data_IF_084736817736
#
_entry.id   IF_084736817736
#
_cell.length_a   1.000
_cell.length_b   1.000
_cell.length_c   1.000
_cell.angle_alpha   90.00
_cell.angle_beta   90.00
_cell.angle_gamma   90.00
#
_symmetry.space_group_name_H-M   'P 1'
#
loop_
_entity.id
_entity.type
_entity.pdbx_description
1 polymer ?
#
# COMPACT_ATOMS: atom_id res chain seq x y z
N UNK A 1 33.83 23.61 5.12
CA UNK A 1 32.45 23.18 5.49
C UNK A 1 31.08 24.32 5.38
N UNK A 2 30.53 24.60 4.45
CA UNK A 2 29.35 25.34 3.95
C UNK A 2 28.58 25.18 5.37
N UNK A 3 28.21 25.56 6.26
CA UNK A 3 27.28 26.18 7.48
C UNK A 3 26.25 25.77 6.48
N UNK A 4 25.44 24.25 6.64
CA UNK A 4 23.94 24.01 6.02
C UNK A 4 23.08 25.15 7.29
N UNK A 5 22.83 26.04 6.73
CA UNK A 5 21.56 26.88 7.39
C UNK A 5 20.79 25.84 7.84
N UNK A 6 20.61 25.58 9.13
CA UNK A 6 19.04 24.73 9.99
C UNK A 6 17.56 24.41 9.07
N UNK A 7 17.08 25.53 7.80
CA UNK A 7 16.48 25.84 6.92
C UNK A 7 16.51 24.17 5.90
N UNK A 8 17.77 23.64 6.06
CA UNK A 8 18.31 22.86 4.65
C UNK A 8 18.04 21.39 4.98
N UNK A 9 17.66 20.97 6.40
CA UNK A 9 17.52 20.41 6.99
C UNK A 9 16.58 19.23 6.42
N UNK A 10 16.28 17.87 5.83
CA UNK A 10 15.34 17.08 5.26
C UNK A 10 13.99 17.12 6.46
N UNK A 11 14.27 17.21 7.69
CA UNK A 11 13.55 17.26 8.60
C UNK A 11 12.91 18.68 8.65
N UNK A 12 13.26 19.35 8.76
CA UNK A 12 12.66 20.93 8.68
C UNK A 12 12.01 21.32 7.66
N UNK A 13 11.99 20.99 6.55
CA UNK A 13 12.03 20.85 5.68
C UNK A 13 9.74 20.29 5.40
N UNK A 14 10.14 18.91 5.92
CA UNK A 14 8.92 18.31 6.03
C UNK A 14 7.99 18.72 7.44
N UNK A 15 8.82 19.23 8.47
CA UNK A 15 7.57 20.00 9.57
C UNK A 15 7.13 21.30 8.73
N UNK A 16 8.00 22.26 7.95
CA UNK A 16 7.54 23.49 7.66
C UNK A 16 6.47 23.64 6.49
N UNK A 17 6.49 21.82 5.58
CA UNK A 17 5.51 21.79 4.88
C UNK A 17 4.26 21.24 5.40
N UNK A 18 4.22 20.38 6.66
CA UNK A 18 3.32 19.99 7.51
C UNK A 18 2.66 21.16 8.28
N UNK A 19 3.06 22.28 8.69
CA UNK A 19 2.89 23.71 9.49
C UNK A 19 2.25 24.46 8.44
N UNK A 20 2.79 24.82 6.93
CA UNK A 20 2.09 24.96 5.55
C UNK A 20 0.71 24.32 5.40
N UNK A 21 0.77 23.23 5.00
CA UNK A 21 -0.64 22.27 5.08
C UNK A 21 -1.69 22.80 6.28
N UNK A 22 -1.22 22.71 7.89
CA UNK A 22 -2.34 23.18 8.90
C UNK A 22 -2.87 24.19 8.99
N UNK A 23 -1.83 25.44 8.15
CA UNK A 23 -2.48 26.88 7.84
C UNK A 23 -3.40 26.77 7.04
N UNK A 24 -3.15 26.33 5.97
CA UNK A 24 -3.93 26.16 4.89
C UNK A 24 -5.59 25.62 5.32
N UNK A 25 -5.20 24.24 5.41
CA UNK A 25 -6.27 23.12 5.95
C UNK A 25 -7.34 24.08 6.85
N UNK A 26 -6.84 24.76 7.87
CA UNK A 26 -7.50 25.58 8.99
C UNK A 26 -8.29 26.84 7.60
N UNK A 27 -7.44 27.36 7.31
CA UNK A 27 -7.94 28.38 6.63
C UNK A 27 -8.95 27.94 5.24
N UNK A 28 -9.02 26.21 4.60
CA UNK A 28 -9.93 26.67 4.11
C UNK A 28 -11.40 26.25 4.58
N UNK A 29 -12.54 26.23 3.85
CA UNK A 29 -13.50 26.33 3.49
C UNK A 29 -14.09 24.91 4.49
N UNK A 30 -14.43 24.34 5.18
CA UNK A 30 -14.85 22.89 5.85
C UNK A 30 -15.89 22.20 5.01
N UNK A 31 -15.42 21.01 4.84
CA UNK A 31 -15.89 20.27 3.83
C UNK A 31 -17.30 19.70 4.54
N UNK A 32 -18.25 18.80 3.93
CA UNK A 32 -17.91 17.91 2.81
C UNK A 32 -18.40 19.05 1.52
N UNK A 33 -16.70 19.11 0.41
CA UNK A 33 -16.92 19.65 -0.70
C UNK A 33 -17.65 19.04 -1.85
N UNK A 34 -19.03 19.45 -1.97
CA UNK A 34 -20.08 18.61 -3.42
C UNK A 34 -19.93 19.08 -4.70
N UNK A 35 -19.69 18.01 -5.63
CA UNK A 35 -19.55 18.78 -6.96
C UNK A 35 -20.86 19.33 -7.07
N UNK A 36 -21.26 20.18 -6.86
CA UNK A 36 -23.08 20.54 -7.76
C UNK A 36 -22.96 20.97 -9.19
N UNK A 37 -23.65 20.04 -10.11
CA UNK A 37 -23.66 20.40 -11.27
C UNK A 37 -23.87 21.78 -12.27
N UNK A 38 -23.68 21.65 -13.29
CA UNK A 38 -23.72 22.57 -13.94
C UNK A 38 -24.38 23.57 -13.96
N UNK A 39 -23.95 25.05 -13.56
CA UNK A 39 -24.85 26.03 -13.52
C UNK A 39 -24.13 26.49 -14.85
N UNK A 40 -25.16 27.39 -14.77
CA UNK A 40 -24.79 28.81 -16.24
C UNK A 40 -23.54 29.18 -16.41
N UNK A 41 -22.91 28.52 -15.58
CA UNK A 41 -21.39 28.79 -15.64
C UNK A 41 -20.38 28.07 -15.52
N UNK A 42 -20.55 26.43 -15.78
CA UNK A 42 -19.69 25.53 -15.72
C UNK A 42 -19.46 24.84 -14.17
N UNK A 43 -18.71 23.95 -14.44
CA UNK A 43 -18.08 23.03 -12.63
C UNK A 43 -16.99 23.91 -12.58
N UNK A 44 -17.67 24.41 -11.09
CA UNK A 44 -17.04 24.93 -10.53
C UNK A 44 -16.75 24.52 -8.80
N UNK A 45 -15.39 24.78 -8.69
CA UNK A 45 -14.91 24.65 -7.15
C UNK A 45 -14.92 26.12 -6.77
N UNK A 46 -15.57 26.53 -5.82
CA UNK A 46 -15.48 28.13 -5.80
C UNK A 46 -14.45 28.46 -4.52
N UNK A 47 -13.48 29.31 -4.76
CA UNK A 47 -12.58 29.82 -4.40
C UNK A 47 -12.62 31.64 -5.04
N UNK A 48 -12.28 32.14 -4.59
CA UNK A 48 -12.87 33.76 -4.87
C UNK A 48 -11.63 34.15 -6.03
N UNK A 49 -12.12 34.11 -7.43
CA UNK A 49 -11.02 34.78 -8.19
C UNK A 49 -10.19 33.21 -9.34
N UNK A 50 -10.87 32.10 -9.17
CA UNK A 50 -10.36 31.03 -10.34
C UNK A 50 -11.33 30.37 -10.70
N UNK A 51 -11.70 30.55 -12.34
CA UNK A 51 -12.54 30.11 -13.16
C UNK A 51 -11.70 28.92 -13.33
N UNK A 52 -12.36 27.72 -13.79
CA UNK A 52 -11.87 26.66 -14.15
C UNK A 52 -12.65 26.50 -15.68
N UNK A 53 -11.69 26.16 -16.66
CA UNK A 53 -12.16 26.36 -18.70
C UNK A 53 -13.67 24.91 -18.45
N UNK A 54 -14.98 25.59 -18.88
CA UNK A 54 -15.41 24.24 -19.22
C UNK A 54 -15.32 23.11 -20.44
N UNK A 55 -14.83 22.30 -19.95
CA UNK A 55 -13.47 21.43 -20.04
C UNK A 55 -13.85 20.06 -19.35
N UNK A 56 -13.63 18.54 -20.38
CA UNK A 56 -13.17 17.54 -19.42
C UNK A 56 -11.98 17.80 -18.80
N UNK A 57 -11.07 18.40 -19.07
CA UNK A 57 -10.18 18.59 -18.04
C UNK A 57 -10.68 19.46 -16.96
N UNK A 58 -10.92 20.96 -17.20
CA UNK A 58 -11.47 21.29 -16.08
C UNK A 58 -12.43 20.80 -14.88
N UNK A 59 -13.40 19.77 -15.50
CA UNK A 59 -13.84 18.89 -14.58
C UNK A 59 -13.15 17.71 -13.80
N UNK A 60 -12.12 17.44 -14.53
CA UNK A 60 -11.00 15.90 -13.75
C UNK A 60 -10.39 17.03 -12.58
N UNK A 61 -9.78 18.43 -12.80
CA UNK A 61 -9.52 19.47 -11.73
C UNK A 61 -10.16 19.82 -10.64
N UNK A 62 -11.71 19.98 -11.22
CA UNK A 62 -12.77 20.28 -9.76
C UNK A 62 -12.72 18.70 -9.02
N UNK A 63 -12.82 17.67 -10.03
CA UNK A 63 -12.67 16.11 -9.06
C UNK A 63 -11.88 16.32 -8.42
N UNK A 64 -10.21 16.41 -8.82
CA UNK A 64 -9.07 16.50 -7.65
C UNK A 64 -9.10 17.45 -6.90
N UNK A 65 -10.08 18.48 -7.02
CA UNK A 65 -10.02 19.68 -5.63
C UNK A 65 -10.81 19.11 -4.90
N UNK A 66 -11.84 18.57 -5.25
CA UNK A 66 -12.85 17.88 -4.38
C UNK A 66 -12.40 16.63 -3.14
N UNK A 67 -11.30 16.31 -3.94
CA UNK A 67 -10.85 15.39 -3.37
C UNK A 67 -9.55 15.66 -2.26
N UNK A 68 -9.19 16.68 -2.62
CA UNK A 68 -8.18 17.27 -1.10
C UNK A 68 -8.91 18.45 -0.28
N UNK A 69 -10.02 17.54 0.38
CA UNK A 69 -10.85 18.10 1.48
C UNK A 69 -9.76 18.43 2.74
N UNK A 70 -9.97 19.61 3.34
CA UNK A 70 -8.74 20.06 4.16
C UNK A 70 -8.64 18.62 5.47
N UNK A 71 -9.51 17.54 5.80
CA UNK A 71 -8.78 16.16 6.06
C UNK A 71 -7.67 15.55 5.54
N UNK A 72 -7.38 15.56 4.19
CA UNK A 72 -6.68 14.65 3.49
C UNK A 72 -5.50 15.90 4.18
N UNK A 73 -5.57 17.32 3.87
CA UNK A 73 -4.46 18.36 3.98
C UNK A 73 -3.73 18.39 5.58
N UNK A 74 -4.47 17.68 6.63
CA UNK A 74 -4.04 17.63 7.86
C UNK A 74 -3.32 15.72 8.25
N UNK A 75 -4.22 15.13 7.38
CA UNK A 75 -3.54 13.55 6.96
C UNK A 75 -2.52 13.97 6.55
N UNK A 76 -2.11 14.96 5.33
CA UNK A 76 -0.70 14.49 5.07
C UNK A 76 0.24 15.32 5.68
N UNK A 77 0.08 16.41 6.98
CA UNK A 77 0.53 17.27 7.45
C UNK A 77 1.19 16.59 8.63
N UNK A 78 0.40 15.10 9.30
CA UNK A 78 0.42 13.83 10.39
C UNK A 78 1.97 13.03 9.78
N UNK A 79 1.52 12.75 8.42
CA UNK A 79 2.55 11.92 7.82
C UNK A 79 3.66 12.68 7.58
N UNK A 80 3.79 14.04 6.63
CA UNK A 80 5.27 14.86 7.34
C UNK A 80 5.88 14.88 8.33
N UNK A 81 5.30 14.77 9.70
CA UNK A 81 5.63 14.90 10.72
C UNK A 81 6.56 13.89 10.80
N UNK A 82 5.75 12.99 10.79
CA UNK A 82 6.30 11.07 11.12
C UNK A 82 7.52 10.93 10.27
N UNK A 83 7.39 11.37 8.99
CA UNK A 83 8.52 11.37 8.02
C UNK A 83 9.79 11.87 8.32
N UNK A 84 9.17 13.41 9.33
CA UNK A 84 10.44 14.49 9.61
C UNK A 84 11.06 13.41 10.99
N UNK A 85 10.14 12.78 11.81
CA UNK A 85 10.66 12.22 12.66
C UNK A 85 11.93 11.04 12.60
N UNK A 86 11.66 9.93 11.74
CA UNK A 86 12.05 9.60 11.11
C UNK A 86 13.48 10.10 10.49
N UNK A 87 13.09 10.74 9.81
CA UNK A 87 14.65 11.78 9.24
C UNK A 87 15.43 12.16 10.59
N UNK A 88 14.91 12.36 11.63
CA UNK A 88 16.00 12.82 12.81
C UNK A 88 16.69 11.62 13.66
N UNK A 89 15.55 10.33 13.98
CA UNK A 89 15.94 8.94 14.35
C UNK A 89 17.06 8.40 13.26
N UNK A 90 16.88 8.41 12.22
CA UNK A 90 17.93 7.59 11.44
C UNK A 90 19.08 8.84 10.89
N UNK A 91 20.62 9.01 12.03
CA UNK A 91 21.50 8.83 11.03
C UNK A 91 22.02 8.63 9.56
N UNK A 92 23.11 9.19 9.30
CA UNK A 92 23.34 9.06 7.56
C UNK A 92 24.12 7.47 7.25
N UNK A 93 24.09 6.31 8.50
CA UNK A 93 24.11 5.01 8.12
C UNK A 93 23.64 3.67 7.91
N UNK A 94 21.88 4.05 8.26
CA UNK A 94 21.00 3.36 8.31
C UNK A 94 20.31 2.76 6.98
N UNK A 95 20.95 3.15 5.99
CA UNK A 95 20.64 3.26 4.56
C UNK A 95 19.46 2.05 4.35
N UNK A 96 18.22 2.56 4.42
CA UNK A 96 17.47 1.34 3.34
C UNK A 96 16.16 1.75 3.24
N UNK A 97 15.64 1.30 4.41
CA UNK A 97 13.99 1.43 4.42
C UNK A 97 13.42 2.99 4.91
N UNK A 98 14.21 3.57 5.31
CA UNK A 98 14.18 4.55 5.83
C UNK A 98 14.22 5.36 4.75
N UNK A 99 15.03 5.77 4.00
CA UNK A 99 15.36 6.26 2.94
C UNK A 99 13.93 6.37 1.89
N UNK A 100 13.42 5.05 1.63
CA UNK A 100 12.58 4.80 0.82
C UNK A 100 10.86 5.30 1.60
N UNK A 101 11.11 5.65 2.86
CA UNK A 101 9.51 6.63 3.41
C UNK A 101 10.07 8.23 2.95
N UNK A 102 11.05 8.68 3.75
CA UNK A 102 11.61 10.41 3.70
C UNK A 102 11.64 10.61 2.48
N UNK A 103 12.16 9.80 1.48
CA UNK A 103 12.60 10.68 0.40
C UNK A 103 11.10 11.34 -0.48
N UNK A 104 9.99 9.87 -0.75
CA UNK A 104 8.84 10.50 -1.52
C UNK A 104 8.26 11.73 -0.70
N UNK A 105 8.69 11.43 1.05
CA UNK A 105 7.86 12.81 1.74
C UNK A 105 8.30 14.23 1.40
N UNK A 106 9.97 14.07 1.34
CA UNK A 106 10.63 15.36 0.94
C UNK A 106 10.18 15.54 -0.58
N UNK A 107 10.07 14.98 -1.77
CA UNK A 107 9.45 15.52 -2.71
C UNK A 107 8.50 16.69 -2.84
N UNK A 108 7.52 15.74 -1.89
CA UNK A 108 6.30 16.40 -2.10
C UNK A 108 6.05 17.96 -0.52
N UNK A 109 6.92 17.62 -0.18
CA UNK A 109 7.29 18.66 1.21
C UNK A 109 7.91 19.78 0.02
N UNK A 110 9.05 19.34 -0.94
CA UNK A 110 9.65 20.91 -1.53
C UNK A 110 8.40 21.32 -2.68
N UNK A 111 7.58 20.17 -3.29
CA UNK A 111 6.82 20.82 -4.03
C UNK A 111 5.93 21.85 -3.29
N UNK A 112 5.26 21.37 -2.16
CA UNK A 112 4.25 22.71 -0.92
C UNK A 112 5.19 23.64 -0.81
N UNK A 113 6.31 23.23 -0.45
CA UNK A 113 7.17 24.56 0.23
C UNK A 113 7.32 25.76 -1.07
N UNK A 114 7.57 25.18 -2.40
CA UNK A 114 7.94 25.93 -3.58
C UNK A 114 9.74 25.75 -3.90
N UNK A 115 9.90 24.67 -2.96
CA UNK A 115 11.49 24.57 -2.80
C UNK A 115 12.06 23.88 -3.84
N UNK A 116 11.22 23.18 -4.68
CA UNK A 116 12.05 22.38 -5.57
C UNK A 116 13.17 23.34 -6.79
N UNK A 117 14.22 22.76 -5.95
CA UNK A 117 15.34 23.46 -6.50
C UNK A 117 15.16 23.05 -8.06
N UNK A 118 15.52 23.64 -9.07
CA UNK A 118 16.38 24.59 -9.45
C UNK A 118 16.45 24.76 -11.19
N UNK A 119 15.61 25.91 -11.83
CA UNK A 119 16.17 26.16 -13.43
C UNK A 119 17.72 27.04 -12.43
N UNK A 120 18.56 26.41 -13.04
CA UNK A 120 19.83 26.90 -12.65
C UNK A 120 21.14 26.35 -11.48
N UNK A 121 20.74 25.19 -10.92
CA UNK A 121 21.96 24.21 -10.26
C UNK A 121 22.80 24.06 -11.80
N UNK A 122 23.62 25.17 -11.97
CA UNK A 122 24.77 24.72 -12.74
C UNK A 122 24.95 22.72 -12.45
N UNK A 123 24.67 22.16 -13.89
CA UNK A 123 25.13 21.02 -14.05
C UNK A 123 26.49 20.62 -13.89
N UNK A 124 26.64 20.05 -12.99
CA UNK A 124 28.42 19.77 -12.53
C UNK A 124 29.04 19.10 -13.75
N UNK A 125 30.29 19.18 -13.97
CA UNK A 125 30.74 18.24 -15.14
C UNK A 125 30.55 17.12 -15.41
N UNK A 126 30.47 16.60 -14.25
CA UNK A 126 30.44 15.04 -13.73
C UNK A 126 29.25 14.57 -14.24
N UNK A 127 27.70 15.58 -13.86
CA UNK A 127 26.69 15.30 -14.33
C UNK A 127 26.44 14.91 -15.37
N UNK A 128 26.92 16.41 -16.41
CA UNK A 128 27.03 16.01 -17.72
C UNK A 128 27.63 14.75 -18.70
N UNK A 129 28.59 14.33 -17.77
CA UNK A 129 29.46 13.56 -18.26
C UNK A 129 28.02 11.73 -18.15
N UNK A 130 28.09 12.05 -17.13
CA UNK A 130 27.23 10.59 -17.04
C UNK A 130 25.65 11.04 -17.66
N UNK A 131 24.94 12.09 -18.20
CA UNK A 131 24.11 12.09 -19.05
C UNK A 131 24.78 11.82 -20.46
N UNK A 132 25.57 12.38 -20.87
CA UNK A 132 26.38 11.85 -22.20
C UNK A 132 26.78 10.20 -22.33
N UNK A 133 27.23 9.57 -21.42
CA UNK A 133 27.12 8.39 -21.05
C UNK A 133 26.23 7.45 -21.27
N UNK A 134 24.98 7.71 -20.67
CA UNK A 134 23.97 7.44 -20.50
C UNK A 134 23.10 7.56 -22.22
N UNK A 135 23.02 8.58 -22.51
CA UNK A 135 23.05 9.31 -24.22
C UNK A 135 23.72 8.42 -25.33
N UNK A 136 24.99 7.99 -24.81
CA UNK A 136 25.45 7.45 -25.77
C UNK A 136 25.14 6.01 -25.96
N UNK A 137 25.22 5.49 -24.37
CA UNK A 137 24.74 3.87 -24.26
C UNK A 137 23.04 3.73 -24.65
N UNK A 138 22.40 4.56 -24.94
CA UNK A 138 20.84 4.66 -24.98
C UNK A 138 21.10 4.52 -27.02
N UNK A 139 22.15 5.39 -27.30
CA UNK A 139 22.00 5.58 -29.04
C UNK A 139 22.58 4.02 -29.44
N UNK A 140 23.91 3.63 -28.88
CA UNK A 140 24.64 1.75 -29.02
C UNK A 140 23.17 1.27 -28.86
N UNK A 141 22.28 1.05 -27.81
CA UNK A 141 21.32 0.01 -27.85
C UNK A 141 20.16 0.60 -28.64
N UNK A 142 20.22 1.68 -29.15
CA UNK A 142 18.83 1.66 -30.31
C UNK A 142 19.71 1.01 -31.69
N UNK A 143 20.82 1.11 -31.71
CA UNK A 143 21.62 1.04 -32.89
C UNK A 143 22.24 -1.00 -32.68
N UNK A 144 21.56 -1.46 -31.41
CA UNK A 144 21.42 -2.67 -31.54
C UNK A 144 23.15 -2.86 -31.37
N UNK A 145 23.92 -2.64 -30.65
CA UNK A 145 25.36 -2.49 -29.69
C UNK A 145 24.94 -2.68 -28.12
N UNK A 146 24.88 -3.76 -27.81
CA UNK A 146 24.77 -4.18 -26.16
C UNK A 146 25.85 -4.07 -26.07
N UNK A 147 27.34 -3.89 -26.61
CA UNK A 147 28.53 -3.75 -25.41
C UNK A 147 28.83 -2.48 -24.15
N UNK A 148 28.08 -1.85 -23.63
CA UNK A 148 28.02 -0.82 -23.04
C UNK A 148 26.95 -0.94 -21.99
N UNK A 149 25.64 -1.81 -22.49
CA UNK A 149 24.73 -2.16 -22.00
C UNK A 149 24.67 -2.82 -20.51
N UNK A 150 23.87 -1.81 -19.28
CA UNK A 150 24.21 -2.65 -17.84
C UNK A 150 23.60 -3.97 -18.02
N UNK A 151 23.54 -4.91 -16.54
CA UNK A 151 23.12 -6.08 -16.18
C UNK A 151 21.52 -6.22 -16.21
N UNK A 152 20.82 -5.26 -16.70
CA UNK A 152 19.43 -5.14 -17.38
C UNK A 152 19.09 -4.83 -18.71
N UNK A 153 19.91 -5.03 -19.49
CA UNK A 153 19.72 -5.15 -20.94
C UNK A 153 19.47 -6.64 -21.23
N UNK A 154 17.85 -6.97 -22.10
CA UNK A 154 17.15 -7.72 -22.40
C UNK A 154 17.89 -8.56 -23.24
N UNK A 155 18.75 -8.11 -24.26
CA UNK A 155 19.89 -9.09 -25.55
C UNK A 155 20.64 -9.21 -25.24
N UNK A 156 21.46 -9.09 -23.79
CA UNK A 156 22.27 -9.89 -23.05
C UNK A 156 21.79 -10.52 -22.06
N UNK A 157 20.62 -10.55 -21.21
CA UNK A 157 20.19 -11.30 -20.33
C UNK A 157 18.98 -11.84 -20.92
N UNK A 158 19.19 -13.27 -21.09
CA UNK A 158 17.88 -13.95 -21.17
C UNK A 158 17.52 -14.27 -20.32
N UNK A 159 16.32 -14.09 -20.26
CA UNK A 159 15.01 -13.68 -19.18
C UNK A 159 14.97 -14.80 -18.48
N UNK A 160 15.27 -16.06 -18.98
CA UNK A 160 15.07 -17.32 -17.87
C UNK A 160 16.04 -17.20 -16.90
N UNK A 161 17.81 -16.37 -16.80
CA UNK A 161 18.35 -16.57 -15.92
C UNK A 161 18.08 -15.98 -14.86
N UNK A 162 17.74 -14.47 -15.29
CA UNK A 162 17.27 -13.54 -14.15
C UNK A 162 16.11 -13.69 -13.34
N UNK A 163 14.95 -14.31 -13.98
CA UNK A 163 13.74 -14.81 -13.01
C UNK A 163 14.20 -15.97 -12.13
N UNK A 164 15.17 -16.92 -12.52
CA UNK A 164 15.43 -17.87 -11.64
C UNK A 164 16.98 -17.34 -10.72
N UNK A 165 17.54 -16.19 -10.58
CA UNK A 165 18.57 -15.48 -10.29
C UNK A 165 17.49 -14.97 -9.07
N UNK A 166 16.59 -14.15 -9.38
CA UNK A 166 15.60 -13.26 -8.66
C UNK A 166 14.57 -14.34 -7.35
N UNK A 167 14.44 -15.55 -7.88
CA UNK A 167 13.69 -16.45 -6.97
C UNK A 167 14.50 -16.78 -6.06
N UNK A 168 15.85 -17.17 -6.46
CA UNK A 168 17.02 -17.90 -5.86
C UNK A 168 17.29 -16.94 -4.65
N UNK A 169 17.79 -15.64 -5.46
CA UNK A 169 18.44 -14.76 -3.74
C UNK A 169 16.99 -13.72 -3.18
N UNK A 170 15.78 -14.19 -3.30
CA UNK A 170 14.91 -13.45 -2.33
C UNK A 170 15.26 -12.40 -1.92
N UNK A 171 15.18 -11.36 -2.60
CA UNK A 171 15.50 -10.16 -2.23
C UNK A 171 14.44 -9.31 -1.79
N UNK A 172 14.23 -8.82 -0.63
CA UNK A 172 12.56 -7.81 -0.34
C UNK A 172 12.33 -6.52 -0.81
N UNK A 173 11.10 -6.67 -1.33
CA UNK A 173 11.05 -5.72 -2.24
C UNK A 173 10.52 -5.99 -3.33
N UNK A 174 10.95 -7.46 -4.26
CA UNK A 174 10.75 -8.36 -5.64
C UNK A 174 9.03 -8.80 -5.80
N UNK A 175 8.59 -8.77 -4.46
CA UNK A 175 6.96 -9.33 -4.40
C UNK A 175 6.44 -9.18 -5.92
N UNK A 176 6.47 -7.48 -5.96
CA UNK A 176 5.35 -6.87 -7.55
C UNK A 176 6.45 -7.44 -8.39
N UNK A 177 7.50 -7.49 -8.83
CA UNK A 177 8.02 -7.36 -9.39
C UNK A 177 7.94 -9.27 -9.96
N UNK A 178 8.15 -10.37 -9.19
CA UNK A 178 8.37 -11.45 -9.59
C UNK A 178 6.25 -11.98 -9.57
N UNK A 179 5.33 -11.06 -9.04
CA UNK A 179 3.95 -10.69 -9.25
C UNK A 179 3.69 -10.53 -10.89
N UNK A 180 4.45 -9.87 -11.15
CA UNK A 180 4.37 -8.88 -12.57
C UNK A 180 4.97 -9.87 -13.36
N UNK A 181 6.41 -10.44 -13.25
CA UNK A 181 6.77 -11.20 -13.98
C UNK A 181 6.16 -12.81 -14.51
N UNK A 182 5.68 -13.19 -13.35
CA UNK A 182 4.52 -14.51 -13.31
C UNK A 182 3.38 -14.43 -14.10
N UNK A 183 2.84 -13.05 -14.07
CA UNK A 183 1.39 -11.97 -14.47
C UNK A 183 1.79 -11.98 -16.06
N UNK A 184 2.92 -12.43 -16.21
CA UNK A 184 3.65 -11.86 -17.79
C UNK A 184 3.57 -13.00 -18.68
N UNK A 185 4.37 -13.87 -17.70
CA UNK A 185 4.24 -15.25 -18.12
C UNK A 185 3.04 -16.29 -18.37
N UNK A 186 2.39 -15.77 -17.39
CA UNK A 186 1.00 -16.40 -17.68
C UNK A 186 0.24 -15.69 -18.60
N UNK A 187 0.34 -14.72 -18.74
CA UNK A 187 -0.10 -14.19 -19.85
C UNK A 187 0.01 -14.18 -21.26
N UNK A 188 -0.92 -14.85 -22.38
CA UNK A 188 -0.71 -15.33 -23.63
C UNK A 188 -0.49 -13.84 -24.32
N UNK A 189 0.73 -13.42 -25.00
CA UNK A 189 0.88 -12.22 -26.07
C UNK A 189 -0.25 -12.14 -26.21
N UNK A 190 -1.04 -10.61 -25.84
CA UNK A 190 -1.90 -10.32 -26.33
C UNK A 190 -2.53 -10.32 -27.65
N UNK A 191 -3.45 -10.39 -27.82
CA UNK A 191 -4.09 -11.14 -28.74
C UNK A 191 -3.96 -10.03 -30.74
N UNK A 192 -3.70 -8.48 -29.50
CA UNK A 192 -3.77 -7.41 -30.66
C UNK A 192 -2.32 -7.42 -31.27
N UNK A 193 -1.28 -7.33 -29.98
CA UNK A 193 0.07 -7.86 -30.51
C UNK A 193 0.61 -9.17 -31.90
N UNK A 194 0.11 -9.96 -31.87
CA UNK A 194 -0.44 -11.42 -32.67
C UNK A 194 -1.12 -10.64 -34.31
N UNK A 195 -1.92 -10.06 -33.65
CA UNK A 195 -2.73 -9.27 -35.19
C UNK A 195 -1.88 -8.29 -36.09
N UNK A 196 -0.99 -7.66 -34.91
CA UNK A 196 -0.24 -6.64 -36.04
C UNK A 196 0.85 -6.94 -36.56
N UNK A 197 1.46 -8.07 -36.05
CA UNK A 197 2.46 -8.74 -36.24
C UNK A 197 2.59 -9.75 -37.61
N UNK A 198 1.15 -10.00 -37.67
CA UNK A 198 0.69 -11.18 -38.52
C UNK A 198 0.32 -9.82 -40.18
N UNK A 199 -0.35 -8.59 -39.85
CA UNK A 199 -0.57 -7.41 -40.57
C UNK A 199 0.63 -7.22 -41.51
N UNK A 200 1.84 -6.81 -40.67
CA UNK A 200 2.94 -6.36 -40.90
C UNK A 200 3.56 -7.38 -41.93
N UNK A 201 3.77 -8.72 -41.75
CA UNK A 201 4.22 -9.99 -42.56
C UNK A 201 2.89 -9.97 -44.02
N UNK A 202 1.82 -9.50 -43.92
CA UNK A 202 0.69 -9.46 -45.16
C UNK A 202 1.23 -8.25 -45.79
N UNK A 203 1.62 -7.55 -45.06
CA UNK A 203 1.91 -6.25 -45.85
C UNK A 203 3.29 -6.06 -46.43
N UNK A 204 4.13 -6.85 -45.92
CA UNK A 204 5.94 -7.47 -46.51
C UNK A 204 5.74 -8.19 -47.75
N UNK A 205 4.40 -8.99 -47.69
CA UNK A 205 4.13 -10.18 -48.82
C UNK A 205 3.64 -9.40 -49.88
N UNK A 206 2.62 -8.87 -49.96
CA UNK A 206 1.84 -7.54 -50.50
C UNK A 206 2.87 -6.80 -51.52
N UNK A 207 3.78 -6.07 -50.41
CA UNK A 207 5.03 -5.36 -51.34
C UNK A 207 5.96 -6.29 -52.37
N UNK A 208 6.11 -7.14 -51.64
CA UNK A 208 7.20 -8.23 -52.41
C UNK A 208 6.47 -8.97 -53.70
N UNK A 209 5.20 -9.03 -53.61
CA UNK A 209 4.25 -9.63 -54.78
C UNK A 209 4.36 -8.79 -55.93
N UNK A 210 4.19 -7.29 -55.31
CA UNK A 210 3.96 -6.03 -56.32
C UNK A 210 5.25 -6.06 -56.96
N UNK A 211 6.03 -6.00 -56.18
CA UNK A 211 7.84 -5.56 -56.92
C UNK A 211 7.31 -7.00 -58.21
N UNK A 212 7.54 -8.57 -57.88
CA UNK A 212 7.65 -9.51 -58.74
C UNK A 212 6.69 -9.17 -60.07
N UNK A 213 5.47 -8.60 -59.86
CA UNK A 213 4.26 -8.30 -60.92
C UNK A 213 4.97 -7.31 -61.70
N UNK A 214 6.06 -6.21 -61.48
CA UNK A 214 6.55 -5.09 -61.89
C UNK A 214 7.55 -5.23 -62.42
N UNK A 215 8.33 -6.29 -62.16
CA UNK A 215 9.22 -6.74 -62.99
C UNK A 215 9.07 -8.27 -64.37
N UNK A 216 7.75 -8.01 -64.07
CA UNK A 216 7.35 -9.28 -65.00
C UNK A 216 7.29 -10.43 -64.80
N UNK A 217 8.00 -10.80 -63.42
CA UNK A 217 8.46 -12.29 -62.83
C UNK A 217 7.11 -12.38 -62.02
N UNK A 218 6.40 -13.77 -63.17
CA UNK A 218 4.59 -13.49 -62.74
C UNK A 218 4.56 -15.20 -62.06
N UNK A 219 6.43 -15.71 -62.17
CA UNK A 219 6.45 -17.07 -61.33
C UNK A 219 6.49 -16.93 -59.71
N UNK A 220 7.42 -15.97 -59.27
CA UNK A 220 7.57 -15.49 -58.61
C UNK A 220 6.49 -14.84 -57.47
N UNK A 221 5.90 -14.00 -58.29
CA UNK A 221 4.91 -13.37 -57.76
C UNK A 221 3.44 -14.24 -57.04
N UNK A 222 3.56 -15.53 -57.94
CA UNK A 222 2.47 -16.68 -58.17
C UNK A 222 3.47 -17.41 -56.54
N UNK A 223 4.37 -17.38 -56.61
CA UNK A 223 4.69 -18.22 -55.51
C UNK A 223 4.85 -17.83 -53.88
N UNK A 224 4.93 -16.19 -54.39
CA UNK A 224 4.93 -15.78 -52.69
C UNK A 224 3.03 -15.67 -52.41
N UNK A 225 2.56 -15.40 -53.71
CA UNK A 225 1.27 -16.06 -52.87
C UNK A 225 0.68 -17.14 -52.61
N UNK A 226 1.01 -18.23 -53.20
CA UNK A 226 1.13 -19.50 -52.25
C UNK A 226 1.51 -19.48 -51.19
N UNK A 227 3.01 -19.00 -50.36
CA UNK A 227 3.37 -18.80 -49.35
C UNK A 227 2.70 -18.10 -48.37
N UNK A 228 2.01 -16.72 -48.73
CA UNK A 228 0.86 -15.94 -47.73
C UNK A 228 -0.28 -16.65 -47.63
N UNK A 229 -0.67 -17.36 -48.55
CA UNK A 229 -2.03 -18.51 -48.04
C UNK A 229 -1.64 -19.73 -46.62
N UNK A 230 -0.53 -20.22 -47.53
CA UNK A 230 -0.15 -21.57 -46.60
C UNK A 230 0.28 -20.66 -45.25
N UNK A 231 1.05 -19.47 -45.11
CA UNK A 231 0.97 -18.59 -43.26
C UNK A 231 -0.01 -18.28 -43.14
N UNK A 232 -1.42 -18.22 -43.84
CA UNK A 232 -2.23 -17.53 -42.93
C UNK A 232 -3.16 -18.48 -42.71
N UNK A 233 -3.66 -19.71 -43.36
CA UNK A 233 -4.07 -21.39 -42.99
C UNK A 233 -3.09 -21.84 -41.61
N UNK A 234 -2.15 -21.59 -41.49
CA UNK A 234 -0.55 -21.67 -40.23
C UNK A 234 -1.25 -21.10 -39.44
N UNK A 235 -1.69 -19.45 -39.63
CA UNK A 235 -2.26 -18.93 -38.09
C UNK A 235 -3.34 -19.19 -37.64
N UNK A 236 -4.94 -19.90 -39.01
CA UNK A 236 -5.69 -19.96 -38.36
C UNK A 236 -5.57 -21.31 -37.53
N UNK A 237 -4.62 -22.06 -37.97
CA UNK A 237 -4.43 -23.66 -37.25
C UNK A 237 -4.08 -23.09 -35.83
N UNK A 238 -3.44 -22.23 -35.57
CA UNK A 238 -2.40 -21.67 -34.29
C UNK A 238 -3.39 -21.10 -33.80
N UNK A 239 -4.55 -20.11 -34.31
CA UNK A 239 -5.74 -19.72 -33.31
C UNK A 239 -6.72 -20.39 -33.19
N UNK A 240 -6.98 -21.54 -33.69
CA UNK A 240 -7.90 -23.14 -33.87
C UNK A 240 -7.60 -23.23 -32.60
N UNK A 241 -6.15 -23.62 -32.39
CA UNK A 241 -5.29 -24.63 -31.32
C UNK A 241 -5.11 -23.77 -30.42
N UNK A 242 -4.82 -22.80 -29.84
CA UNK A 242 -5.26 -21.48 -29.25
C UNK A 242 -6.42 -21.36 -28.18
N UNK A 243 -7.55 -21.07 -29.43
CA UNK A 243 -8.85 -21.02 -28.74
C UNK A 243 -9.23 -22.53 -27.98
N UNK A 244 -8.79 -23.08 -28.48
CA UNK A 244 -9.11 -25.05 -28.00
C UNK A 244 -8.37 -24.80 -26.60
N UNK A 245 -9.01 -24.90 -25.78
CA UNK A 245 -8.35 -24.79 -24.28
C UNK A 245 -8.17 -25.93 -24.07
N UNK A 246 -6.76 -26.25 -23.40
CA UNK A 246 -5.58 -27.16 -22.93
C UNK A 246 -6.96 -28.27 -22.44
N UNK A 247 -6.95 -29.62 -22.59
CA UNK A 247 -8.44 -30.81 -22.07
C UNK A 247 -8.09 -30.68 -20.79
N UNK A 248 -9.38 -30.26 -19.73
CA UNK A 248 -8.85 -31.02 -18.40
C UNK A 248 -8.04 -31.59 -18.00
N UNK A 249 -8.02 -32.76 -18.63
CA UNK A 249 -6.33 -34.03 -18.26
C UNK A 249 -5.15 -32.80 -18.80
N UNK A 250 -4.60 -32.66 -19.72
CA UNK A 250 -3.93 -31.83 -20.14
C UNK A 250 -3.31 -30.77 -19.15
N UNK A 251 -4.49 -30.00 -18.89
CA UNK A 251 -4.21 -28.93 -17.53
C UNK A 251 -3.94 -30.03 -15.99
N UNK A 252 -4.24 -30.30 -15.91
CA UNK A 252 -3.82 -31.31 -14.98
C UNK A 252 -2.60 -32.33 -14.89
N UNK A 253 -2.24 -32.45 -15.87
CA UNK A 253 -0.93 -33.10 -16.29
C UNK A 253 0.17 -31.73 -15.77
N UNK A 254 0.02 -31.17 -16.75
CA UNK A 254 0.80 -29.85 -16.26
C UNK A 254 1.07 -29.52 -14.71
N UNK A 255 0.25 -28.76 -14.17
CA UNK A 255 -0.07 -29.21 -12.99
C UNK A 255 0.57 -29.97 -12.33
N UNK A 256 0.41 -31.31 -11.98
CA UNK A 256 1.30 -32.53 -11.70
C UNK A 256 2.53 -32.16 -11.77
N UNK A 257 2.99 -31.91 -12.99
CA UNK A 257 4.55 -31.78 -13.54
C UNK A 257 4.96 -30.72 -12.58
N UNK A 258 3.97 -29.48 -12.38
CA UNK A 258 4.88 -28.27 -11.70
C UNK A 258 5.00 -28.72 -10.37
N UNK A 259 4.12 -29.36 -9.47
CA UNK A 259 3.98 -29.64 -8.09
C UNK A 259 5.45 -30.91 -7.85
N UNK A 260 5.58 -31.64 -8.86
CA UNK A 260 6.87 -32.58 -8.80
C UNK A 260 7.96 -31.84 -9.06
N UNK A 261 8.33 -30.83 -9.76
CA UNK A 261 9.14 -30.06 -9.90
C UNK A 261 9.19 -29.36 -8.50
N UNK A 262 8.33 -28.39 -8.00
CA UNK A 262 8.67 -27.99 -6.91
C UNK A 262 8.90 -28.82 -5.75
N UNK A 263 8.63 -30.15 -5.22
CA UNK A 263 9.11 -31.48 -4.93
C UNK A 263 10.41 -32.16 -5.07
N UNK A 264 11.03 -31.88 -6.25
CA UNK A 264 12.13 -32.01 -6.65
C UNK A 264 13.00 -30.79 -5.78
N UNK A 265 13.09 -29.70 -6.35
CA UNK A 265 13.58 -28.35 -5.92
C UNK A 265 13.48 -28.43 -4.13
N UNK A 266 12.55 -28.72 -3.44
CA UNK A 266 12.89 -28.81 -2.20
C UNK A 266 13.70 -29.96 -1.76
N UNK A 267 13.28 -30.97 -2.53
CA UNK A 267 14.62 -32.54 -1.93
C UNK A 267 15.91 -32.00 -2.14
N UNK A 268 16.24 -30.94 -3.54
CA UNK A 268 18.07 -31.24 -3.96
C UNK A 268 18.28 -29.63 -3.03
N UNK A 269 17.68 -28.99 -2.73
CA UNK A 269 17.69 -27.77 -1.70
C UNK A 269 18.88 -28.51 -0.34
N UNK A 270 18.41 -29.66 0.57
CA UNK A 270 18.75 -29.89 1.98
C UNK A 270 19.60 -29.01 3.00
N UNK A 271 18.91 -29.52 3.98
CA UNK A 271 18.82 -28.83 5.19
C UNK A 271 20.22 -28.02 5.81
N UNK A 272 20.31 -26.75 6.54
CA UNK A 272 19.54 -26.93 8.06
C UNK A 272 19.72 -25.34 8.19
N UNK A 273 18.62 -24.55 9.17
CA UNK A 273 17.69 -23.54 10.07
C UNK A 273 17.41 -22.72 9.21
N UNK A 274 17.62 -22.40 8.55
CA UNK A 274 17.13 -20.81 7.67
C UNK A 274 15.71 -21.60 6.76
N UNK A 275 16.33 -22.50 6.60
CA UNK A 275 15.43 -23.44 5.61
C UNK A 275 14.15 -24.12 5.52
N UNK A 276 13.44 -23.99 6.70
CA UNK A 276 12.34 -25.27 7.42
C UNK A 276 11.66 -24.23 6.93
N UNK A 277 11.17 -22.92 6.68
CA UNK A 277 9.99 -22.13 6.58
C UNK A 277 10.10 -22.07 5.05
N UNK A 278 11.00 -21.91 4.43
CA UNK A 278 11.08 -22.20 2.84
C UNK A 278 10.69 -23.44 2.20
N UNK A 279 11.05 -24.44 2.90
CA UNK A 279 10.69 -25.68 1.93
C UNK A 279 9.50 -26.49 2.72
N UNK A 280 8.94 -25.79 3.75
CA UNK A 280 7.62 -26.12 4.37
C UNK A 280 6.86 -24.94 3.55
N UNK A 281 6.80 -23.84 3.02
CA UNK A 281 6.12 -23.45 1.65
C UNK A 281 6.14 -23.92 0.44
N UNK A 282 7.29 -24.47 -0.27
CA UNK A 282 7.41 -25.09 -1.36
C UNK A 282 6.59 -26.58 -0.82
N UNK A 283 6.37 -26.95 -0.01
CA UNK A 283 5.90 -28.36 0.10
C UNK A 283 3.83 -27.65 -0.04
N UNK A 284 3.55 -26.29 0.58
CA UNK A 284 2.40 -26.36 0.40
C UNK A 284 2.00 -26.08 -1.04
N UNK A 285 2.64 -25.09 -1.90
CA UNK A 285 2.67 -24.98 -2.80
C UNK A 285 2.40 -26.03 -3.76
N UNK A 286 3.51 -27.22 -3.86
CA UNK A 286 3.13 -28.56 -4.51
C UNK A 286 1.85 -29.16 -4.28
N UNK A 287 1.26 -29.59 -3.03
CA UNK A 287 -0.05 -29.88 -2.26
C UNK A 287 -1.34 -29.06 -3.14
N UNK A 288 -1.05 -27.54 -3.14
CA UNK A 288 -1.99 -27.18 -3.95
C UNK A 288 -2.00 -27.24 -5.26
N UNK A 289 -1.00 -27.46 -6.35
CA UNK A 289 -0.73 -27.56 -7.67
C UNK A 289 -1.49 -28.97 -7.72
N UNK A 290 -1.22 -29.71 -6.99
CA UNK A 290 -2.10 -31.22 -6.75
C UNK A 290 -3.00 -31.25 -6.68
N UNK A 291 -4.02 -30.44 -6.27
CA UNK A 291 -5.26 -29.77 -5.65
C UNK A 291 -5.76 -29.57 -6.90
N UNK A 292 -5.43 -28.28 -7.35
CA UNK A 292 -5.66 -28.06 -8.48
C UNK A 292 -5.55 -29.04 -9.90
N UNK A 293 -4.22 -29.83 -9.68
CA UNK A 293 -4.83 -30.47 -10.90
C UNK A 293 -5.40 -31.96 -10.47
N UNK A 294 -6.09 -32.21 -9.29
CA UNK A 294 -7.10 -32.82 -9.20
C UNK A 294 -8.78 -32.38 -10.03
N UNK A 295 -8.77 -31.12 -8.91
CA UNK A 295 -10.10 -30.22 -10.03
C UNK A 295 -10.06 -29.88 -11.11
N UNK A 296 -8.75 -29.70 -12.09
CA UNK A 296 -8.82 -29.90 -13.40
C UNK A 296 -8.90 -31.08 -14.50
N UNK A 297 -8.30 -32.70 -13.64
CA UNK A 297 -9.07 -33.54 -13.91
C UNK A 297 -10.29 -33.71 -13.80
N UNK A 298 -10.78 -33.95 -13.05
CA UNK A 298 -12.47 -33.58 -12.52
C UNK A 298 -13.20 -32.97 -13.59
N UNK A 299 -12.15 -31.79 -14.38
CA UNK A 299 -13.16 -30.77 -15.32
C UNK A 299 -13.43 -29.67 -14.15
N UNK A 300 -13.35 -29.70 -13.07
CA UNK A 300 -13.91 -28.17 -12.13
C UNK A 300 -12.96 -27.30 -12.44
N UNK A 301 -13.46 -26.25 -12.87
CA UNK A 301 -13.47 -24.69 -13.50
C UNK A 301 -12.87 -24.18 -11.95
N UNK A 302 -11.73 -23.70 -11.90
CA UNK A 302 -11.42 -22.76 -10.75
C UNK A 302 -12.29 -21.44 -10.87
N UNK A 303 -13.36 -20.92 -9.74
CA UNK A 303 -13.96 -19.48 -9.59
C UNK A 303 -13.49 -18.59 -10.38
N UNK A 304 -14.28 -18.40 -11.54
CA UNK A 304 -13.66 -17.12 -12.31
C UNK A 304 -13.45 -15.81 -11.06
N UNK A 305 -12.68 -15.03 -10.99
CA UNK A 305 -12.13 -13.98 -10.01
C UNK A 305 -13.05 -13.08 -9.92
N UNK A 306 -14.49 -13.11 -10.29
CA UNK A 306 -15.47 -12.11 -10.54
C UNK A 306 -16.56 -12.31 -9.38
N UNK A 307 -16.42 -13.86 -8.83
CA UNK A 307 -17.11 -14.38 -7.64
C UNK A 307 -16.58 -14.45 -6.35
N UNK A 308 -16.48 -13.09 -5.73
CA UNK A 308 -16.38 -13.23 -4.81
C UNK A 308 -17.18 -13.38 -3.34
N UNK A 309 -17.68 -14.63 -3.57
CA UNK A 309 -18.24 -15.26 -2.63
C UNK A 309 -17.36 -15.61 -1.41
N UNK A 310 -17.79 -15.21 0.30
CA UNK A 310 -17.63 -15.20 0.92
C UNK A 310 -16.96 -16.27 2.17
N UNK A 311 -15.56 -16.78 1.74
CA UNK A 311 -15.35 -18.12 2.02
C UNK A 311 -14.92 -18.56 3.79
N UNK A 312 -15.84 -17.24 4.40
CA UNK A 312 -15.93 -17.33 5.77
C UNK A 312 -17.00 -17.70 6.51
N UNK A 313 -17.66 -18.06 5.94
CA UNK A 313 -18.91 -18.46 6.42
C UNK A 313 -18.92 -20.22 6.73
N UNK A 314 -18.28 -20.83 5.82
CA UNK A 314 -18.62 -21.90 6.01
C UNK A 314 -17.57 -22.95 6.87
N UNK A 315 -16.53 -22.57 7.27
CA UNK A 315 -15.65 -22.74 8.50
C UNK A 315 -16.15 -22.84 10.05
N UNK A 316 -17.09 -22.95 10.31
CA UNK A 316 -17.59 -23.09 11.51
C UNK A 316 -17.20 -24.09 12.26
N UNK A 317 -16.31 -24.07 13.23
CA UNK A 317 -15.23 -25.08 14.11
C UNK A 317 -16.43 -25.26 15.01
N UNK A 318 -16.87 -26.94 14.94
CA UNK A 318 -17.87 -27.23 15.50
C UNK A 318 -17.25 -27.91 16.81
N UNK A 319 -16.97 -27.02 17.96
CA UNK A 319 -16.93 -27.26 18.92
C UNK A 319 -17.76 -28.17 19.84
N UNK A 320 -18.36 -28.78 20.15
CA UNK A 320 -18.78 -29.93 21.00
C UNK A 320 -18.69 -29.42 22.55
N UNK A 321 -19.92 -28.89 22.65
CA UNK A 321 -20.16 -28.11 24.08
C UNK A 321 -20.41 -28.86 25.02
N UNK A 322 -20.17 -30.78 24.95
CA UNK A 322 -20.58 -31.67 26.08
C UNK A 322 -19.39 -31.99 26.70
N UNK A 323 -19.27 -31.78 27.86
CA UNK A 323 -18.71 -31.68 29.19
C UNK A 323 -19.23 -33.35 29.94
N UNK A 324 -18.62 -34.18 29.41
CA UNK A 324 -18.71 -35.39 30.26
C UNK A 324 -17.95 -35.82 31.81
N UNK A 325 -18.99 -36.22 32.68
CA UNK A 325 -18.50 -36.23 34.11
C UNK A 325 -17.99 -37.55 33.95
N UNK A 326 -16.62 -37.98 34.14
CA UNK A 326 -16.39 -39.16 34.98
C UNK A 326 -15.69 -39.59 36.11
N UNK A 327 -15.99 -40.90 36.30
CA UNK A 327 -15.72 -41.18 38.17
C UNK A 327 -16.38 -40.06 38.96
N UNK A 328 -17.96 -40.30 38.76
CA UNK A 328 -18.98 -39.70 39.75
C UNK A 328 -18.63 -38.81 40.12
N UNK A 329 -18.46 -37.10 39.29
CA UNK A 329 -18.45 -35.71 39.33
C UNK A 329 -16.87 -35.45 39.87
N UNK A 330 -15.74 -35.96 39.72
CA UNK A 330 -14.49 -35.70 40.28
C UNK A 330 -13.39 -35.07 38.86
N UNK A 331 -13.82 -35.24 37.76
CA UNK A 331 -13.12 -35.29 36.20
C UNK A 331 -14.08 -34.75 35.66
N UNK A 332 -13.78 -33.86 34.92
CA UNK A 332 -14.48 -33.64 33.31
C UNK A 332 -13.53 -33.85 32.49
N UNK A 333 -13.94 -34.48 31.27
CA UNK A 333 -13.43 -34.98 29.94
C UNK A 333 -13.79 -33.97 29.02
N UNK A 334 -12.81 -33.28 28.28
CA UNK A 334 -13.00 -32.55 27.20
C UNK A 334 -12.47 -33.24 25.72
N UNK A 335 -13.28 -33.73 25.08
CA UNK A 335 -12.64 -34.25 23.89
C UNK A 335 -12.27 -33.16 22.37
N UNK A 336 -10.99 -32.99 22.58
CA UNK A 336 -10.85 -32.43 20.87
C UNK A 336 -10.38 -33.79 19.92
N UNK A 337 -11.23 -32.80 18.60
CA UNK A 337 -10.70 -33.31 17.19
C UNK A 337 -9.98 -32.74 16.87
N UNK A 338 -8.80 -33.40 16.45
CA UNK A 338 -7.87 -32.70 14.99
C UNK A 338 -8.45 -32.46 14.11
N UNK A 339 -7.95 -31.29 13.27
CA UNK A 339 -8.03 -30.89 11.72
C UNK A 339 -7.95 -32.43 10.75
N UNK A 340 -7.80 -33.73 11.33
CA UNK A 340 -7.82 -34.88 10.43
C UNK A 340 -8.81 -35.92 10.86
N UNK A 341 -9.58 -35.09 11.71
CA UNK A 341 -10.77 -36.22 12.54
C UNK A 341 -10.07 -37.24 13.36
N UNK A 342 -9.26 -37.34 13.93
CA UNK A 342 -8.62 -38.25 14.86
C UNK A 342 -8.79 -37.42 16.41
N UNK A 343 -9.33 -38.05 17.67
CA UNK A 343 -9.58 -37.49 18.93
C UNK A 343 -8.16 -37.09 19.37
N UNK A 344 -8.16 -35.96 19.16
CA UNK A 344 -6.62 -35.54 20.11
C UNK A 344 -6.87 -34.86 21.34
N UNK A 345 -6.17 -35.41 22.00
CA UNK A 345 -5.92 -35.53 23.44
C UNK A 345 -7.10 -34.67 24.61
N UNK A 346 -7.40 -35.81 25.49
CA UNK A 346 -8.30 -35.83 26.59
C UNK A 346 -7.78 -34.69 27.67
N UNK A 347 -8.34 -33.79 27.86
CA UNK A 347 -7.49 -32.86 28.83
C UNK A 347 -8.19 -33.12 29.99
N UNK A 348 -7.92 -33.40 31.29
CA UNK A 348 -8.15 -33.90 32.55
C UNK A 348 -8.43 -32.74 33.46
N UNK A 349 -9.18 -32.30 33.80
CA UNK A 349 -9.38 -30.78 35.05
C UNK A 349 -9.66 -31.81 36.22
N UNK A 350 -9.45 -31.54 37.33
CA UNK A 350 -9.42 -31.95 38.47
C UNK A 350 -10.77 -30.52 38.82
N UNK A 351 -11.61 -31.65 40.06
CA UNK A 351 -12.72 -31.29 40.54
C UNK A 351 -12.72 -29.43 41.37
N UNK A 352 -11.58 -29.22 42.02
CA UNK A 352 -11.06 -28.00 42.55
C UNK A 352 -11.19 -26.69 41.42
N UNK A 353 -10.44 -27.15 40.38
CA UNK A 353 -10.38 -26.12 39.13
C UNK A 353 -11.84 -26.29 38.11
N UNK A 354 -12.48 -27.04 38.32
CA UNK A 354 -13.55 -26.89 37.01
C UNK A 354 -14.72 -25.66 37.97
N UNK A 355 -14.43 -25.81 39.21
CA UNK A 355 -15.40 -24.24 39.08
C UNK A 355 -14.94 -23.09 39.01
N UNK A 356 -13.65 -22.31 38.99
CA UNK A 356 -12.86 -22.03 37.83
C UNK A 356 -13.52 -21.86 36.52
N UNK A 357 -13.14 -22.68 36.08
CA UNK A 357 -13.40 -22.93 34.46
C UNK A 357 -14.84 -23.30 34.14
N UNK A 358 -16.12 -22.95 34.85
CA UNK A 358 -17.51 -22.41 34.88
C UNK A 358 -17.78 -21.51 35.10
N UNK A 359 -16.88 -21.04 35.99
CA UNK A 359 -17.25 -19.31 36.79
C UNK A 359 -16.66 -18.40 35.30
N UNK A 360 -15.79 -18.43 34.59
CA UNK A 360 -15.37 -18.09 33.21
C UNK A 360 -15.82 -18.58 31.95
N UNK A 361 -16.70 -18.98 32.70
CA UNK A 361 -17.82 -19.72 31.01
C UNK A 361 -19.09 -18.71 31.55
N UNK A 362 -19.31 -18.52 32.57
CA UNK A 362 -21.06 -17.97 32.89
C UNK A 362 -20.51 -16.13 33.09
N UNK A 363 -19.31 -15.76 32.84
CA UNK A 363 -19.06 -14.28 32.85
C UNK A 363 -18.94 -13.65 31.54
N UNK A 364 -19.37 -14.04 30.24
CA UNK A 364 -19.38 -13.90 28.98
C UNK A 364 -20.55 -12.94 28.57
N UNK A 365 -21.24 -12.83 29.64
CA UNK A 365 -22.38 -11.96 29.28
C UNK A 365 -23.02 -10.90 29.88
N UNK A 366 -21.39 -9.89 29.84
CA UNK A 366 -21.72 -8.43 30.36
C UNK A 366 -20.04 -7.96 30.94
N UNK A 367 -19.24 -8.20 30.42
CA UNK A 367 -17.88 -7.79 30.65
C UNK A 367 -17.01 -7.32 29.61
N UNK A 368 -16.33 -6.32 29.55
CA UNK A 368 -15.75 -5.41 28.59
C UNK A 368 -14.20 -7.03 28.43
N UNK A 369 -14.14 -7.15 27.16
CA UNK A 369 -12.95 -8.23 26.88
C UNK A 369 -11.93 -8.05 27.45
N UNK A 370 -11.79 -9.03 27.69
CA UNK A 370 -9.71 -9.39 28.55
C UNK A 370 -9.20 -8.58 27.61
N UNK A 371 -8.28 -7.83 28.41
CA UNK A 371 -7.32 -6.90 27.69
C UNK A 371 -5.99 -7.38 26.69
N UNK A 372 -6.13 -8.95 26.76
CA UNK A 372 -5.46 -9.97 25.45
C UNK A 372 -6.82 -10.10 24.13
N UNK A 373 -7.92 -10.19 24.43
CA UNK A 373 -8.62 -9.91 23.54
C UNK A 373 -8.80 -8.72 22.64
N UNK A 374 -9.30 -7.69 23.46
CA UNK A 374 -8.86 -6.39 23.10
C UNK A 374 -7.90 -5.94 21.83
N UNK A 375 -6.16 -6.78 22.45
CA UNK A 375 -5.08 -5.90 21.95
C UNK A 375 -5.25 -6.91 20.58
N UNK A 376 -5.52 -8.49 20.65
CA UNK A 376 -5.85 -9.30 19.29
C UNK A 376 -6.72 -8.77 18.25
N UNK A 377 -7.99 -7.99 18.58
CA UNK A 377 -9.00 -7.60 17.71
C UNK A 377 -8.46 -6.38 17.27
N UNK A 378 -7.34 -5.34 17.70
CA UNK A 378 -7.03 -3.89 17.68
C UNK A 378 -5.75 -4.34 16.46
N UNK A 379 -4.78 -5.60 16.93
CA UNK A 379 -3.71 -6.05 15.76
C UNK A 379 -4.46 -6.78 14.41
N UNK A 380 -5.36 -7.36 14.65
CA UNK A 380 -6.09 -8.04 13.38
C UNK A 380 -6.76 -6.48 12.29
N UNK A 381 -7.54 -5.73 13.33
CA UNK A 381 -7.77 -4.65 12.37
C UNK A 381 -6.80 -3.64 11.89
N UNK A 382 -5.63 -3.93 12.59
CA UNK A 382 -4.32 -2.86 12.13
C UNK A 382 -3.96 -3.75 10.60
N UNK A 383 -3.38 -5.13 11.03
CA UNK A 383 -3.33 -5.91 9.84
C UNK A 383 -4.16 -5.91 8.72
N UNK A 384 -5.45 -6.19 8.61
CA UNK A 384 -6.45 -5.80 8.11
C UNK A 384 -6.35 -4.79 6.95
N UNK A 385 -6.63 -3.70 7.57
CA UNK A 385 -6.43 -2.38 7.13
C UNK A 385 -5.47 -1.97 6.02
N UNK A 386 -3.74 -2.95 6.36
CA UNK A 386 -2.86 -2.99 5.42
C UNK A 386 -2.77 -4.18 4.64
N UNK A 387 -3.95 -5.18 4.54
CA UNK A 387 -4.16 -5.91 3.40
C UNK A 387 -3.67 -7.52 3.82
N UNK A 388 -3.18 -7.66 5.18
CA UNK A 388 -2.31 -8.79 5.34
C UNK A 388 -2.99 -10.42 5.80
N UNK A 389 -2.72 -11.05 4.66
CA UNK A 389 -4.17 -12.26 5.13
C UNK A 389 -2.67 -13.45 5.88
N UNK A 390 -3.20 -14.00 6.59
CA UNK A 390 -2.68 -15.37 7.65
C UNK A 390 -2.74 -16.25 7.16
N UNK A 391 -1.79 -17.07 6.75
CA UNK A 391 -2.12 -19.02 6.98
C UNK A 391 -2.16 -19.56 7.99
N UNK A 392 -3.39 -20.15 8.46
CA UNK A 392 -3.49 -20.96 9.82
C UNK A 392 -2.45 -21.04 10.26
N UNK A 393 -2.62 -20.70 11.68
CA UNK A 393 -0.88 -20.87 12.59
C UNK A 393 0.19 -19.85 12.44
N UNK A 394 -0.11 -19.21 11.28
CA UNK A 394 1.40 -18.59 11.36
C UNK A 394 1.16 -17.05 11.63
N UNK A 395 -0.11 -16.81 12.42
CA UNK A 395 -0.18 -15.74 12.60
C UNK A 395 0.80 -15.16 13.90
N UNK A 396 0.67 -16.01 15.18
CA UNK A 396 1.17 -15.72 16.55
C UNK A 396 2.43 -15.73 16.32
N UNK A 397 3.04 -16.73 15.42
CA UNK A 397 4.95 -16.61 15.17
C UNK A 397 5.69 -15.58 14.38
N UNK A 398 4.39 -14.45 13.58
CA UNK A 398 5.08 -13.74 12.45
C UNK A 398 5.29 -12.64 13.18
N UNK A 399 6.65 -11.89 12.70
CA UNK A 399 7.45 -10.84 13.40
C UNK A 399 6.37 -9.57 12.38
N UNK A 400 5.58 -9.37 12.05
CA UNK A 400 5.14 -8.48 11.45
C UNK A 400 3.84 -8.60 12.09
N UNK A 401 3.30 -9.35 12.41
CA UNK A 401 1.61 -9.42 13.63
C UNK A 401 2.29 -9.52 14.73
N UNK A 402 3.39 -9.36 15.18
CA UNK A 402 4.13 -8.88 16.85
C UNK A 402 4.33 -7.55 16.57
N UNK A 403 4.48 -6.87 15.74
CA UNK A 403 4.47 -5.17 15.28
C UNK A 403 2.99 -4.48 15.98
N UNK A 404 1.94 -5.52 14.76
CA UNK A 404 0.70 -5.20 15.13
C UNK A 404 0.31 -4.91 16.30
N UNK A 405 0.32 -6.39 17.31
CA UNK A 405 0.35 -6.37 18.28
C UNK A 405 0.88 -5.35 19.26
N UNK A 406 1.74 -5.00 19.53
CA UNK A 406 3.15 -3.89 20.10
C UNK A 406 1.97 -2.25 19.63
N UNK A 407 1.46 -2.26 18.55
CA UNK A 407 0.66 -0.70 18.09
C UNK A 407 -0.46 -0.94 18.54
N UNK A 408 -1.03 -2.28 18.74
CA UNK A 408 -2.24 -2.54 19.88
C UNK A 408 -2.20 -2.24 21.03
N UNK A 409 -0.95 -2.58 21.98
CA UNK A 409 -0.78 -1.68 22.94
C UNK A 409 -0.31 -0.20 23.16
N UNK A 410 0.27 0.34 22.32
CA UNK A 410 -0.02 1.38 22.61
C UNK A 410 -1.48 2.73 22.19
N UNK A 411 -2.40 1.72 21.43
CA UNK A 411 -3.40 2.35 21.36
C UNK A 411 -4.57 1.66 22.98
N UNK A 412 -4.12 0.71 23.12
CA UNK A 412 -5.08 0.40 24.64
C UNK A 412 -4.63 1.35 25.65
N UNK A 413 -3.24 1.56 25.76
CA UNK A 413 -2.54 2.63 26.71
C UNK A 413 -3.26 3.85 26.59
N UNK A 414 -3.17 4.30 25.53
CA UNK A 414 -3.51 5.71 24.76
C UNK A 414 -5.31 5.98 25.16
N UNK A 415 -5.90 4.57 25.00
CA UNK A 415 -7.71 4.68 25.73
C UNK A 415 -7.31 4.54 27.26
N UNK A 416 -6.51 3.88 27.92
CA UNK A 416 -6.51 4.29 28.92
C UNK A 416 -6.51 5.14 30.31
N UNK A 417 -5.11 6.00 29.52
CA UNK A 417 -5.15 7.95 29.42
C UNK A 417 -6.11 8.35 30.01
N UNK A 418 -6.47 8.51 31.24
CA UNK A 418 -7.72 9.78 31.70
C UNK A 418 -7.09 11.17 31.09
N UNK A 419 -8.04 11.74 30.26
CA UNK A 419 -7.71 13.03 29.55
C UNK A 419 -7.20 13.90 30.69
N UNK A 420 -6.28 14.58 30.35
CA UNK A 420 -5.42 15.64 31.25
C UNK A 420 -6.56 16.48 31.64
N UNK A 421 -6.73 16.68 32.78
CA UNK A 421 -7.65 17.84 33.72
C UNK A 421 -7.45 18.90 32.79
N UNK A 422 -8.51 19.82 31.72
CA UNK A 422 -8.10 20.84 31.53
C UNK A 422 -7.74 21.79 32.79
N UNK A 423 -6.58 22.53 32.22
CA UNK A 423 -5.66 23.42 32.88
C UNK A 423 -7.09 24.68 33.28
N UNK A 424 -6.76 25.07 34.70
CA UNK A 424 -7.86 25.54 35.64
C UNK A 424 -7.63 27.23 34.46
N UNK A 425 -8.66 27.73 33.99
CA UNK A 425 -9.17 29.00 33.20
C UNK A 425 -7.82 29.77 33.97
N UNK A 426 -6.79 30.21 33.28
CA UNK A 426 -5.74 31.64 33.75
C UNK A 426 -6.59 32.63 33.72
N UNK A 427 -6.31 33.13 35.56
CA UNK A 427 -7.04 34.27 35.73
C UNK A 427 -6.51 35.68 34.56
N UNK A 428 -7.39 36.14 34.72
CA UNK A 428 -7.25 37.43 33.35
C UNK A 428 -6.47 38.39 33.52
N UNK A 429 -4.69 38.16 33.53
CA UNK A 429 -4.22 39.26 34.07
C UNK A 429 -4.11 40.31 33.26
N UNK A 430 -4.29 41.36 33.50
CA UNK A 430 -3.80 42.91 32.78
C UNK A 430 -2.52 43.45 32.51
N UNK A 431 -1.46 43.24 31.56
CA UNK A 431 -0.43 44.12 31.64
C UNK A 431 -0.37 44.93 31.55
N UNK A 432 -0.66 45.84 32.32
CA UNK A 432 -0.27 46.95 32.78
C UNK A 432 1.35 47.14 32.56
N UNK A 433 1.74 47.48 31.95
CA UNK A 433 3.82 47.50 31.94
C UNK A 433 3.41 48.54 32.26
N UNK A 434 4.57 49.11 33.71
CA UNK A 434 4.86 50.27 33.85
C UNK A 434 4.80 51.44 33.34
N UNK A 435 4.02 52.10 33.35
CA UNK A 435 3.68 53.91 33.21
C UNK A 435 4.54 55.00 34.11
N UNK A 436 4.97 55.54 33.48
CA UNK A 436 5.52 56.91 34.71
C UNK A 436 4.43 57.15 35.54
N UNK A 437 4.34 58.26 36.61
CA UNK A 437 3.63 58.51 37.34
C UNK A 437 2.67 59.73 37.39
N UNK A 438 2.63 60.13 36.01
CA UNK A 438 2.13 61.27 35.54
C UNK A 438 1.61 61.00 34.48
N UNK A 439 0.71 60.41 34.00
CA UNK A 439 0.38 60.33 32.38
C UNK A 439 -1.56 60.11 33.00
N UNK A 440 -2.41 60.73 32.50
CA UNK A 440 -3.49 60.86 32.32
C UNK A 440 -4.12 59.16 32.16
N UNK A 441 -5.65 59.08 33.06
CA UNK A 441 -5.43 57.64 32.64
C UNK A 441 -6.34 57.66 31.38
N UNK A 442 -6.65 57.99 30.43
CA UNK A 442 -7.32 58.08 29.20
C UNK A 442 -6.64 58.14 28.22
N UNK A 443 -5.88 56.80 27.90
CA UNK A 443 -5.62 56.35 26.52
C UNK A 443 -4.93 54.84 26.36
N UNK A 444 -5.09 54.02 25.97
CA UNK A 444 -4.81 52.44 25.49
C UNK A 444 -4.57 51.34 26.61
N UNK A 445 -6.08 50.84 26.88
CA UNK A 445 -6.35 49.90 27.14
C UNK A 445 -6.13 48.66 25.65
N UNK A 446 -5.12 47.97 25.13
CA UNK A 446 -5.05 46.97 24.44
C UNK A 446 -5.81 45.48 24.60
N UNK A 447 -7.35 45.67 24.16
CA UNK A 447 -8.04 44.69 24.79
C UNK A 447 -7.95 43.06 24.33
N UNK A 448 -7.39 41.83 25.13
CA UNK A 448 -8.47 40.62 24.48
C UNK A 448 -9.68 40.07 25.33
N UNK A 449 -10.53 40.29 24.80
CA UNK A 449 -12.14 39.66 26.00
C UNK A 449 -12.76 41.06 26.71
N UNK A 450 -13.72 40.84 26.93
CA UNK A 450 -14.88 41.80 27.44
C UNK A 450 -14.59 41.28 29.63
N UNK A 451 -14.04 42.75 29.76
CA UNK A 451 -14.39 42.92 31.30
C UNK A 451 -14.65 44.44 31.75
N UNK A 452 -15.31 44.28 33.01
CA UNK A 452 -16.13 45.14 33.05
C UNK A 452 -15.81 46.31 34.76
N UNK A 453 -14.49 45.71 35.42
CA UNK A 453 -13.46 46.18 35.82
C UNK A 453 -12.39 46.39 35.73
N UNK A 454 -11.87 47.68 36.25
CA UNK A 454 -10.65 48.01 36.06
C UNK A 454 -9.53 48.35 37.31
N UNK A 455 -8.45 48.16 37.65
CA UNK A 455 -7.85 48.43 38.78
C UNK A 455 -6.30 48.91 38.44
N UNK A 456 -6.61 50.54 38.33
CA UNK A 456 -4.66 51.05 38.79
C UNK A 456 -3.97 50.33 39.29
N UNK A 457 -2.64 51.35 39.53
CA UNK A 457 -1.84 50.50 40.24
C UNK A 457 -1.60 51.21 41.86
N UNK A 458 -2.63 51.76 41.68
CA UNK A 458 -2.97 53.19 43.05
C UNK A 458 -4.25 52.36 43.70
N UNK A 459 -4.73 51.65 43.47
CA UNK A 459 -5.70 50.86 44.14
C UNK A 459 -7.55 51.08 43.63
N UNK A 460 -7.77 52.41 42.83
CA UNK A 460 -8.16 52.96 42.44
C UNK A 460 -9.51 51.67 41.44
N UNK A 461 -10.75 51.24 41.79
CA UNK A 461 -11.44 50.76 40.64
C UNK A 461 -12.19 51.47 39.94
N UNK A 462 -12.27 51.09 38.66
CA UNK A 462 -13.20 51.89 37.75
C UNK A 462 -14.31 50.71 37.62
N UNK A 463 -15.65 51.10 37.20
CA UNK A 463 -16.96 50.41 36.79
C UNK A 463 -17.49 51.28 35.42
N UNK A 464 -17.78 50.98 34.14
CA UNK A 464 -18.26 50.98 33.61
C UNK A 464 -20.06 51.36 33.69
N UNK A 465 -20.51 51.89 34.96
CA UNK A 465 -21.99 51.71 34.92
C UNK A 465 -22.59 53.42 33.98
N UNK A 466 -23.37 52.87 34.05
CA UNK A 466 -23.45 54.20 32.64
C UNK A 466 -24.30 55.50 33.59
N UNK A 467 -23.93 56.66 33.68
CA UNK A 467 -24.47 57.91 34.43
C UNK A 467 -25.84 58.10 34.46
N UNK A 468 -26.84 57.76 35.45
CA UNK A 468 -28.30 58.20 34.93
C UNK A 468 -27.93 59.85 35.26
N UNK A 469 -28.11 60.39 34.25
CA UNK A 469 -28.29 62.15 34.35
C UNK A 469 -30.10 62.72 35.24
N UNK A 470 -29.64 63.68 35.78
CA UNK A 470 -30.57 63.52 36.85
C UNK A 470 -31.03 65.23 35.98
#
# INVERSE_FOLDING_TARGET
MTDTTPADRPADQLRAAAEKLRATAASATPGPWKMTGVGDFGWSVSAPGVETPDTEQGRTDAELVALMHPGVGLALAVWLDRAADASDHHGLGEGGVVATLVHPALAVARQLLGTTVAEGAEETDEEQEQREDREATARDHAAGDHQHCGITCEVELPTEHLRNFVIAKGYPGTAGALDELLRRAAAPPAPANRAAKRNEIRDSYAETIAMAREDRDHEGAFTLECQLRDREEQWRREDDAAAASPAPADRAAVLREAADHIYHLRATMGAPTVRDCFANGLGHAANDLRRLAADAAAGVQPPTAGQTGDPATDYSYRWSQTIDSVDGGRTALIPGDDCDGNPAVSVWVHRDDAGVLAAMLADFAGVQPPASEARTRIADALADADGWKWAPGFKSSSPSYQEYLRQADVILAALTTPPAAPAAPEEPTCRAGLLPLNDSPVERCVEQGPHTEHTTANGQRWTDAPEETQ
#
